data_IF_831262303284
#
_entry.id   IF_831262303284
#
_cell.length_a   1.000
_cell.length_b   1.000
_cell.length_c   1.000
_cell.angle_alpha   90.00
_cell.angle_beta   90.00
_cell.angle_gamma   90.00
#
_symmetry.space_group_name_H-M   'P 1'
#
loop_
_entity.id
_entity.type
_entity.pdbx_description
1 polymer ?
#
# COMPACT_ATOMS: atom_id res chain seq x y z
N UNK A 1 -68.23 -34.61 3.16
CA UNK A 1 -66.70 -33.73 2.48
C UNK A 1 -65.57 -34.80 2.23
N UNK A 2 -65.72 -35.30 1.21
CA UNK A 2 -65.19 -34.21 -0.55
C UNK A 2 -64.63 -33.49 -0.10
N UNK A 3 -63.56 -32.84 0.97
CA UNK A 3 -62.85 -31.61 0.70
C UNK A 3 -61.58 -31.70 1.65
N UNK A 4 -61.47 -32.71 2.13
CA UNK A 4 -59.83 -33.31 3.19
C UNK A 4 -59.07 -33.67 2.13
N UNK A 5 -59.41 -34.34 1.18
CA UNK A 5 -58.31 -35.12 0.05
C UNK A 5 -57.76 -34.15 -0.77
N UNK A 6 -57.69 -32.95 -0.88
CA UNK A 6 -56.87 -31.79 -1.45
C UNK A 6 -56.21 -31.20 -0.61
N UNK A 7 -55.60 -31.09 0.28
CA UNK A 7 -54.52 -30.61 1.24
C UNK A 7 -53.81 -31.24 1.93
N UNK A 8 -53.48 -32.36 1.35
CA UNK A 8 -52.56 -33.68 1.36
C UNK A 8 -51.99 -33.53 0.06
N UNK A 9 -52.10 -32.52 -0.76
CA UNK A 9 -51.91 -33.12 -2.58
C UNK A 9 -50.71 -31.20 -3.22
N UNK A 10 -50.60 -30.67 -1.82
CA UNK A 10 -50.23 -29.08 -2.63
C UNK A 10 -48.65 -28.45 -1.85
N UNK A 11 -48.37 -28.97 -0.74
CA UNK A 11 -47.16 -28.60 0.50
C UNK A 11 -46.21 -29.43 0.26
N UNK A 12 -45.78 -30.55 -0.57
CA UNK A 12 -44.73 -31.38 -0.60
C UNK A 12 -43.83 -29.97 -1.65
N UNK A 13 -43.25 -29.06 -0.74
CA UNK A 13 -41.80 -28.62 -1.42
C UNK A 13 -41.23 -29.33 -2.09
N UNK A 14 -40.81 -29.78 -2.98
CA UNK A 14 -39.85 -30.54 -3.69
C UNK A 14 -38.93 -29.67 -3.22
N UNK A 15 -38.21 -29.40 -2.06
CA UNK A 15 -36.78 -29.47 -1.97
C UNK A 15 -36.06 -30.02 -2.89
N UNK A 16 -35.77 -29.40 -4.06
CA UNK A 16 -34.62 -29.97 -5.21
C UNK A 16 -33.42 -29.92 -4.32
N UNK A 17 -33.13 -30.32 -3.63
CA UNK A 17 -31.30 -30.48 -3.99
C UNK A 17 -31.17 -30.60 -4.93
N UNK A 18 -30.31 -29.74 -5.73
CA UNK A 18 -29.49 -29.83 -6.92
C UNK A 18 -28.32 -30.98 -6.62
N UNK A 19 -28.84 -32.03 -6.85
CA UNK A 19 -27.79 -33.05 -7.08
C UNK A 19 -26.60 -32.91 -7.28
N UNK A 20 -25.46 -32.07 -6.69
CA UNK A 20 -24.28 -32.20 -6.95
C UNK A 20 -23.57 -32.78 -7.90
N UNK A 21 -23.75 -32.61 -9.35
CA UNK A 21 -22.60 -33.48 -10.01
C UNK A 21 -21.20 -33.18 -9.92
N UNK A 22 -20.29 -34.02 -9.37
CA UNK A 22 -19.09 -34.24 -9.16
C UNK A 22 -18.30 -33.66 -10.75
N UNK A 23 -17.52 -33.39 -11.34
CA UNK A 23 -16.94 -32.69 -12.65
C UNK A 23 -14.90 -32.84 -12.51
N UNK A 24 -14.63 -34.33 -11.79
CA UNK A 24 -13.03 -33.95 -11.69
C UNK A 24 -12.96 -34.13 -10.30
N UNK A 25 -11.85 -34.98 -10.18
CA UNK A 25 -10.96 -35.08 -8.35
C UNK A 25 -10.08 -33.87 -8.04
N UNK A 26 -10.09 -33.31 -6.94
CA UNK A 26 -9.50 -32.67 -6.73
C UNK A 26 -7.84 -33.17 -5.69
N UNK A 27 -6.46 -32.81 -6.21
CA UNK A 27 -5.52 -33.94 -5.31
C UNK A 27 -4.42 -32.31 -5.27
N UNK A 28 -3.68 -32.36 -3.72
CA UNK A 28 -3.01 -31.50 -3.13
C UNK A 28 -1.44 -31.95 -3.72
N UNK A 29 -1.16 -33.37 -3.70
CA UNK A 29 -0.11 -34.04 -4.23
C UNK A 29 -0.05 -34.74 -5.50
N UNK A 30 0.18 -34.46 -6.28
CA UNK A 30 0.19 -34.72 -8.37
C UNK A 30 1.51 -34.15 -8.89
N UNK A 31 2.09 -35.27 -9.26
CA UNK A 31 3.30 -34.37 -10.52
C UNK A 31 3.10 -33.77 -10.96
N UNK A 32 1.84 -32.82 -11.42
CA UNK A 32 1.96 -31.41 -12.30
C UNK A 32 2.00 -30.80 -11.69
N UNK A 33 1.78 -30.92 -10.11
CA UNK A 33 2.24 -29.38 -9.05
C UNK A 33 3.93 -29.46 -8.65
N UNK A 34 4.60 -30.75 -8.88
CA UNK A 34 6.15 -30.98 -8.81
C UNK A 34 6.73 -29.97 -10.48
N UNK A 35 5.93 -30.12 -11.37
CA UNK A 35 6.08 -29.55 -12.16
C UNK A 35 6.17 -28.18 -12.54
N UNK A 36 4.93 -27.62 -11.97
CA UNK A 36 4.68 -26.07 -11.95
C UNK A 36 5.64 -25.68 -11.25
N UNK A 37 5.90 -25.91 -9.42
CA UNK A 37 6.73 -25.14 -8.70
C UNK A 37 8.38 -25.54 -9.46
N UNK A 38 8.91 -26.82 -9.57
CA UNK A 38 9.62 -26.30 -10.35
C UNK A 38 10.31 -25.92 -11.69
N UNK A 39 9.60 -25.14 -12.36
CA UNK A 39 9.61 -24.47 -13.67
C UNK A 39 9.61 -22.78 -12.62
N UNK A 40 8.47 -22.87 -11.87
CA UNK A 40 8.68 -21.29 -10.78
C UNK A 40 9.83 -21.09 -9.84
N UNK A 41 10.59 -22.29 -9.56
CA UNK A 41 12.01 -22.15 -8.98
C UNK A 41 12.90 -21.81 -10.50
N UNK A 42 12.75 -22.42 -11.53
CA UNK A 42 13.53 -21.96 -12.31
C UNK A 42 13.45 -20.47 -13.18
N UNK A 43 12.41 -20.13 -12.96
CA UNK A 43 11.80 -18.88 -13.25
C UNK A 43 12.74 -17.79 -12.20
N UNK A 44 12.27 -18.11 -11.07
CA UNK A 44 12.76 -17.16 -10.29
C UNK A 44 14.51 -17.08 -10.31
N UNK A 45 15.28 -18.63 -10.31
CA UNK A 45 16.45 -18.05 -10.27
C UNK A 45 16.98 -17.30 -12.05
N UNK A 46 16.41 -17.39 -12.64
CA UNK A 46 16.79 -16.43 -14.20
C UNK A 46 16.64 -17.97 -15.10
N UNK A 47 16.97 -19.04 -14.87
CA UNK A 47 17.30 -20.34 -15.18
C UNK A 47 16.75 -20.23 -16.99
N UNK A 48 16.40 -20.25 -17.63
CA UNK A 48 15.64 -20.10 -19.02
C UNK A 48 15.77 -21.65 -19.85
N UNK A 49 17.05 -21.75 -19.87
CA UNK A 49 16.61 -23.32 -20.11
C UNK A 49 16.22 -24.59 -19.52
N UNK A 50 16.03 -24.37 -17.93
CA UNK A 50 15.13 -25.28 -17.27
C UNK A 50 13.78 -24.86 -17.17
N UNK A 51 13.45 -23.55 -17.34
CA UNK A 51 11.80 -23.14 -17.65
C UNK A 51 11.67 -23.62 -19.05
N UNK A 52 12.24 -23.76 -20.45
CA UNK A 52 12.05 -24.52 -21.17
C UNK A 52 11.40 -25.40 -21.20
N UNK A 53 12.22 -26.29 -20.50
CA UNK A 53 12.48 -27.62 -20.19
C UNK A 53 10.92 -28.40 -19.74
N UNK A 54 10.04 -27.09 -19.06
CA UNK A 54 8.54 -27.39 -18.50
C UNK A 54 7.88 -26.99 -19.73
N UNK A 55 7.94 -26.31 -20.48
CA UNK A 55 6.93 -26.02 -21.26
C UNK A 55 6.81 -27.14 -22.66
N UNK A 56 5.51 -26.92 -22.84
CA UNK A 56 5.29 -27.83 -24.24
C UNK A 56 5.70 -26.81 -25.13
N UNK A 57 5.38 -27.16 -26.37
CA UNK A 57 5.81 -26.29 -27.71
C UNK A 57 5.40 -25.64 -28.32
N UNK A 58 3.94 -26.08 -28.38
CA UNK A 58 2.62 -25.13 -28.12
C UNK A 58 2.13 -23.97 -27.30
N UNK A 59 2.74 -23.11 -25.81
CA UNK A 59 3.09 -23.14 -25.02
C UNK A 59 2.45 -21.80 -25.15
N UNK A 60 1.10 -21.42 -24.26
CA UNK A 60 1.12 -19.80 -24.23
C UNK A 60 0.90 -19.31 -22.63
N UNK A 61 0.87 -18.12 -22.42
CA UNK A 61 0.99 -17.62 -21.78
C UNK A 61 0.19 -16.54 -21.60
N UNK A 62 -0.90 -16.08 -20.79
CA UNK A 62 -2.20 -15.29 -20.84
C UNK A 62 -2.05 -14.54 -19.56
N UNK A 63 -2.69 -12.80 -19.77
CA UNK A 63 -3.23 -12.16 -18.43
C UNK A 63 -4.25 -12.25 -18.33
N UNK A 64 -4.65 -12.93 -17.46
CA UNK A 64 -6.37 -13.37 -16.78
C UNK A 64 -7.01 -12.34 -16.59
N UNK A 65 -6.48 -11.05 -16.14
CA UNK A 65 -6.92 -9.76 -15.95
C UNK A 65 -7.74 -8.65 -17.73
N UNK A 66 -7.05 -9.56 -18.82
CA UNK A 66 -7.42 -8.94 -19.88
C UNK A 66 -8.10 -9.58 -20.98
N UNK A 67 -9.35 -9.05 -21.18
CA UNK A 67 -10.63 -9.79 -21.91
C UNK A 67 -9.93 -9.84 -23.36
N UNK A 68 -8.91 -9.11 -23.66
CA UNK A 68 -9.00 -9.27 -25.06
C UNK A 68 -7.21 -9.88 -25.79
N UNK A 69 -6.39 -10.43 -24.38
CA UNK A 69 -4.80 -11.16 -24.61
C UNK A 69 -5.08 -12.14 -25.51
N UNK A 70 -4.24 -12.34 -26.51
CA UNK A 70 -3.85 -13.26 -26.95
C UNK A 70 -2.86 -14.20 -26.45
N UNK A 71 -2.46 -13.86 -25.80
CA UNK A 71 -1.28 -15.14 -25.04
C UNK A 71 -0.47 -14.98 -25.97
N UNK A 72 1.16 -14.53 -25.13
CA UNK A 72 2.70 -14.52 -25.38
C UNK A 72 2.65 -16.18 -25.95
N UNK A 73 4.01 -16.37 -26.93
CA UNK A 73 4.45 -17.37 -26.93
C UNK A 73 5.29 -18.11 -25.71
N UNK A 74 5.93 -19.22 -25.93
CA UNK A 74 7.14 -19.54 -25.49
C UNK A 74 7.99 -18.68 -25.41
N UNK A 75 8.51 -18.19 -26.47
CA UNK A 75 9.79 -17.42 -26.91
C UNK A 75 9.83 -16.10 -25.95
N UNK A 76 8.29 -15.63 -26.03
CA UNK A 76 7.97 -13.95 -25.56
C UNK A 76 8.02 -14.22 -23.81
N UNK A 77 7.58 -15.57 -23.33
CA UNK A 77 7.55 -15.73 -22.14
C UNK A 77 9.09 -15.95 -21.29
N UNK A 78 9.84 -17.04 -22.05
CA UNK A 78 11.41 -17.11 -21.94
C UNK A 78 12.41 -15.73 -21.95
N UNK A 79 11.89 -14.73 -22.41
CA UNK A 79 12.20 -13.16 -23.02
C UNK A 79 12.19 -13.11 -21.35
N UNK A 80 10.87 -13.24 -20.59
CA UNK A 80 10.44 -12.20 -19.96
C UNK A 80 11.18 -13.11 -18.74
N UNK A 81 11.45 -14.30 -18.63
CA UNK A 81 12.57 -14.61 -17.49
C UNK A 81 13.88 -14.10 -17.58
N UNK A 82 14.59 -13.62 -18.46
CA UNK A 82 15.75 -13.18 -17.98
C UNK A 82 15.25 -11.52 -17.95
N UNK A 83 14.01 -11.08 -18.43
CA UNK A 83 14.17 -9.66 -18.08
C UNK A 83 13.67 -9.36 -16.70
N UNK A 84 13.15 -10.18 -15.86
CA UNK A 84 12.97 -10.45 -14.42
C UNK A 84 13.93 -10.65 -13.67
N UNK A 85 15.28 -11.53 -14.04
CA UNK A 85 16.31 -11.54 -13.26
C UNK A 85 17.15 -10.61 -13.68
N UNK A 86 17.23 -10.13 -14.71
CA UNK A 86 17.78 -8.62 -14.81
C UNK A 86 17.39 -7.27 -14.49
N UNK A 87 16.24 -7.47 -14.17
CA UNK A 87 15.66 -6.06 -13.67
C UNK A 87 15.03 -6.04 -12.46
N UNK A 88 15.18 -6.89 -11.81
CA UNK A 88 14.36 -7.01 -10.22
C UNK A 88 15.36 -7.98 -9.31
N UNK A 89 15.76 -7.02 -8.52
CA UNK A 89 16.64 -7.37 -6.99
C UNK A 89 15.74 -8.45 -6.24
N UNK A 90 16.02 -9.40 -5.58
CA UNK A 90 15.77 -9.41 -4.16
C UNK A 90 14.23 -10.65 -5.04
N UNK A 91 14.10 -10.70 -6.01
CA UNK A 91 13.08 -11.44 -6.65
C UNK A 91 12.76 -13.35 -6.02
N UNK A 92 11.58 -13.24 -5.56
CA UNK A 92 10.65 -14.11 -4.88
C UNK A 92 9.73 -14.50 -5.38
N UNK A 93 9.36 -15.55 -5.80
CA UNK A 93 7.62 -15.95 -5.73
C UNK A 93 7.37 -16.92 -4.80
N UNK A 94 6.30 -17.01 -3.99
CA UNK A 94 6.40 -18.02 -2.78
C UNK A 94 4.59 -18.67 -2.54
N UNK A 95 4.46 -20.05 -2.78
CA UNK A 95 2.76 -19.83 -1.86
C UNK A 95 2.63 -18.78 -0.76
N UNK A 96 1.12 -18.26 -1.56
CA UNK A 96 0.96 -17.63 -0.48
C UNK A 96 0.59 -18.21 0.97
N UNK A 97 0.76 -17.72 2.65
CA UNK A 97 -0.42 -18.61 3.55
C UNK A 97 -1.07 -19.08 3.69
N UNK A 98 -1.11 -20.30 3.79
CA UNK A 98 -2.73 -21.19 3.91
C UNK A 98 -2.74 -21.28 2.63
N UNK A 99 -2.30 -21.20 1.51
CA UNK A 99 -2.68 -21.46 0.25
C UNK A 99 -2.34 -22.81 -0.16
N UNK A 100 -3.21 -24.13 -0.94
CA UNK A 100 -2.16 -25.35 -1.44
C UNK A 100 -2.82 -24.82 -3.18
N UNK A 101 -1.24 -25.59 -3.81
CA UNK A 101 -1.92 -25.60 -5.38
C UNK A 101 -2.45 -27.03 -5.41
N UNK A 102 -3.62 -26.98 -5.96
CA UNK A 102 -4.40 -27.73 -5.93
C UNK A 102 -4.62 -28.09 -7.33
N UNK A 103 -4.37 -29.71 -7.86
CA UNK A 103 -4.70 -30.48 -9.23
C UNK A 103 -5.85 -30.60 -9.65
N UNK A 104 -6.78 -30.24 -10.62
CA UNK A 104 -7.99 -30.51 -10.77
C UNK A 104 -7.65 -31.70 -12.21
N UNK A 105 -8.14 -32.68 -12.00
CA UNK A 105 -8.18 -33.55 -12.96
C UNK A 105 -10.24 -33.53 -13.45
N UNK A 106 -10.22 -33.32 -14.60
CA UNK A 106 -11.71 -33.38 -14.78
C UNK A 106 -12.27 -34.84 -15.72
N UNK A 107 -13.67 -34.94 -15.45
CA UNK A 107 -13.94 -36.27 -16.33
C UNK A 107 -14.49 -35.72 -17.45
N UNK A 108 -14.64 -34.34 -17.66
CA UNK A 108 -15.00 -34.54 -19.30
C UNK A 108 -14.05 -34.46 -20.27
N UNK A 109 -14.86 -35.03 -21.06
CA UNK A 109 -14.12 -35.32 -22.44
C UNK A 109 -13.14 -34.41 -23.35
N UNK A 110 -13.34 -33.46 -22.96
CA UNK A 110 -12.40 -32.32 -23.35
C UNK A 110 -11.22 -31.66 -22.64
N UNK A 111 -11.19 -32.47 -21.14
CA UNK A 111 -10.49 -31.99 -20.68
C UNK A 111 -9.84 -33.18 -19.76
N UNK A 112 -10.13 -34.35 -20.21
CA UNK A 112 -9.70 -35.55 -19.27
C UNK A 112 -8.14 -35.29 -19.58
N UNK A 113 -7.42 -35.34 -20.45
CA UNK A 113 -5.88 -35.24 -21.36
C UNK A 113 -5.38 -33.91 -20.71
N UNK A 114 -5.75 -33.39 -19.53
CA UNK A 114 -4.75 -32.55 -19.31
C UNK A 114 -5.22 -32.00 -17.83
N UNK A 115 -4.36 -31.34 -16.40
CA UNK A 115 -4.02 -31.15 -15.42
C UNK A 115 -4.34 -30.24 -15.49
N UNK A 116 -4.84 -29.53 -14.44
CA UNK A 116 -4.89 -27.88 -14.04
C UNK A 116 -4.48 -27.96 -12.29
N UNK A 117 -3.49 -27.24 -12.30
CA UNK A 117 -3.07 -26.62 -11.48
C UNK A 117 -3.07 -24.94 -11.24
N UNK A 118 -3.79 -24.86 -9.87
CA UNK A 118 -4.54 -23.43 -9.50
C UNK A 118 -3.58 -23.29 -8.49
N UNK A 119 -2.93 -21.52 -8.11
CA UNK A 119 -2.24 -21.72 -7.19
C UNK A 119 -2.29 -20.29 -6.73
N UNK A 120 -1.76 -19.67 -5.66
CA UNK A 120 -2.01 -18.02 -5.14
C UNK A 120 -0.29 -18.41 -4.49
N UNK A 121 0.02 -16.83 -4.98
CA UNK A 121 1.29 -16.70 -4.83
C UNK A 121 1.80 -14.98 -4.40
N UNK A 122 3.01 -15.13 -3.26
CA UNK A 122 3.36 -14.05 -2.78
C UNK A 122 4.55 -13.62 -3.67
N UNK A 123 4.41 -12.46 -5.06
CA UNK A 123 5.48 -12.04 -5.48
C UNK A 123 6.26 -11.10 -4.95
N UNK A 124 7.57 -10.91 -4.85
CA UNK A 124 8.11 -10.04 -4.01
C UNK A 124 9.28 -9.76 -4.60
N UNK A 125 10.14 -8.42 -4.33
CA UNK A 125 11.20 -7.98 -5.07
C UNK A 125 11.33 -6.24 -5.27
N UNK A 126 12.41 -6.18 -5.59
CA UNK A 126 12.70 -4.79 -5.98
C UNK A 126 12.97 -4.03 -7.29
N UNK A 127 12.21 -3.81 -8.10
CA UNK A 127 12.77 -2.63 -9.78
C UNK A 127 14.18 -2.44 -9.70
N UNK A 128 15.02 -2.71 -10.33
CA UNK A 128 16.73 -2.15 -10.24
C UNK A 128 16.70 -0.90 -10.18
N UNK A 129 15.99 -0.64 -11.27
CA UNK A 129 16.62 1.45 -11.91
C UNK A 129 15.62 2.23 -10.99
N UNK A 130 14.25 1.69 -10.88
CA UNK A 130 13.34 2.79 -10.31
C UNK A 130 13.16 2.60 -8.86
N UNK A 131 13.47 1.47 -7.98
CA UNK A 131 13.21 1.09 -6.94
C UNK A 131 11.93 0.67 -5.81
N UNK A 132 10.93 0.70 -7.27
CA UNK A 132 9.89 0.30 -6.74
C UNK A 132 10.02 -1.16 -5.84
N UNK A 133 9.00 -0.95 -5.11
CA UNK A 133 8.85 -2.21 -4.58
C UNK A 133 7.98 -3.18 -5.02
N UNK A 134 8.37 -4.62 -5.17
CA UNK A 134 7.12 -5.50 -5.96
C UNK A 134 6.56 -6.40 -4.49
N UNK A 135 5.00 -6.14 -4.61
CA UNK A 135 4.67 -6.76 -3.21
C UNK A 135 3.34 -6.90 -3.61
N UNK A 136 3.02 -7.67 -4.59
CA UNK A 136 2.03 -8.40 -4.81
C UNK A 136 1.37 -9.85 -4.76
N UNK A 137 0.03 -9.99 -4.48
CA UNK A 137 -0.32 -11.17 -4.31
C UNK A 137 -0.73 -11.68 -6.04
N UNK A 138 -0.38 -12.75 -6.56
CA UNK A 138 -0.79 -13.27 -8.08
C UNK A 138 -1.20 -14.98 -8.34
N UNK A 139 -2.67 -14.91 -8.67
CA UNK A 139 -3.33 -15.93 -8.95
C UNK A 139 -2.64 -16.62 -10.25
N UNK A 140 -2.46 -18.10 -10.08
CA UNK A 140 -2.40 -18.57 -11.90
C UNK A 140 -2.69 -19.80 -11.71
N UNK A 141 -3.22 -20.04 -12.91
CA UNK A 141 -3.59 -21.42 -13.57
C UNK A 141 -2.97 -22.07 -15.10
N UNK A 142 -2.70 -22.92 -14.24
CA UNK A 142 -1.23 -23.51 -15.34
C UNK A 142 -2.06 -25.59 -15.94
N UNK A 143 -2.06 -24.84 -17.05
CA UNK A 143 -2.58 -26.49 -17.99
C UNK A 143 -1.14 -27.48 -18.02
N UNK A 144 -1.52 -28.67 -17.63
CA UNK A 144 -0.37 -29.47 -17.77
C UNK A 144 -1.12 -30.70 -18.75
N UNK A 145 -0.02 -31.13 -19.68
CA UNK A 145 -0.28 -32.27 -20.57
C UNK A 145 0.07 -33.19 -20.36
N UNK A 146 -0.06 -34.71 -20.58
CA UNK A 146 -0.30 -35.79 -19.83
C UNK A 146 1.57 -36.24 -20.25
N UNK A 147 2.18 -35.47 -20.86
CA UNK A 147 3.56 -35.54 -21.01
C UNK A 147 4.56 -34.83 -19.61
N UNK A 148 3.91 -34.40 -18.52
CA UNK A 148 4.12 -33.60 -17.99
C UNK A 148 4.70 -32.01 -18.34
N UNK A 149 4.45 -32.02 -19.35
CA UNK A 149 4.49 -30.09 -19.85
C UNK A 149 3.54 -29.24 -19.67
N UNK A 150 4.00 -27.78 -19.05
CA UNK A 150 3.10 -26.83 -19.21
C UNK A 150 2.57 -26.22 -20.28
N UNK A 151 1.39 -26.32 -21.04
CA UNK A 151 0.97 -26.01 -22.26
C UNK A 151 0.42 -24.47 -22.19
N UNK A 152 0.07 -23.92 -20.99
CA UNK A 152 -0.70 -22.93 -20.37
C UNK A 152 -0.60 -22.29 -19.37
N UNK A 153 -0.61 -20.62 -19.07
CA UNK A 153 -0.20 -20.49 -17.90
C UNK A 153 -1.37 -19.07 -17.72
N UNK A 154 -2.23 -19.26 -17.06
CA UNK A 154 -2.99 -17.86 -16.54
C UNK A 154 -2.65 -16.69 -15.84
N UNK A 155 -2.12 -15.87 -15.56
CA UNK A 155 -1.88 -14.98 -14.58
C UNK A 155 -2.57 -13.79 -14.20
N UNK A 156 -3.59 -13.68 -13.06
CA UNK A 156 -3.80 -12.71 -12.45
C UNK A 156 -3.37 -12.17 -11.49
N UNK A 157 -3.15 -11.10 -11.55
CA UNK A 157 -2.13 -9.69 -10.62
C UNK A 157 -2.65 -8.12 -10.57
N UNK A 158 -2.18 -7.58 -9.51
CA UNK A 158 -1.77 -6.38 -9.86
C UNK A 158 -1.25 -4.95 -10.50
N UNK A 159 -1.93 -4.77 -11.88
CA UNK A 159 -1.53 -4.12 -12.67
C UNK A 159 -0.54 -2.89 -12.62
N UNK A 160 -0.93 -2.28 -11.12
CA UNK A 160 -0.83 -1.25 -10.50
C UNK A 160 0.50 -0.95 -10.38
N UNK A 161 1.68 -2.22 -9.95
CA UNK A 161 2.83 -2.19 -9.50
C UNK A 161 3.47 -2.23 -10.75
N UNK A 162 3.20 -2.27 -11.77
CA UNK A 162 3.99 -2.03 -13.30
C UNK A 162 3.59 -1.06 -14.02
N UNK A 163 2.67 -0.63 -13.52
CA UNK A 163 2.19 1.38 -13.81
C UNK A 163 3.03 1.84 -13.16
N UNK A 164 3.24 1.62 -11.79
CA UNK A 164 4.25 2.76 -10.52
C UNK A 164 5.86 2.50 -11.58
N UNK A 165 6.50 1.04 -11.91
CA UNK A 165 7.50 1.19 -12.47
C UNK A 165 7.77 2.04 -13.44
N UNK A 166 6.64 2.15 -14.82
CA UNK A 166 6.86 2.29 -16.01
C UNK A 166 6.65 4.18 -16.10
N UNK A 167 5.87 5.06 -15.19
CA UNK A 167 5.77 5.86 -15.02
C UNK A 167 7.20 6.92 -14.07
N UNK A 168 7.53 5.77 -13.43
CA UNK A 168 8.62 6.09 -12.95
C UNK A 168 9.99 6.21 -13.62
N UNK A 169 10.30 6.00 -15.13
CA UNK A 169 11.05 6.11 -15.89
C UNK A 169 10.99 7.47 -16.58
N UNK A 170 10.00 8.38 -16.10
CA UNK A 170 9.36 9.50 -16.77
C UNK A 170 9.58 10.55 -15.31
N UNK A 171 10.07 12.16 -15.75
CA UNK A 171 10.23 13.44 -14.48
C UNK A 171 8.63 13.46 -14.92
N UNK A 172 8.07 14.23 -13.49
CA UNK A 172 6.59 14.58 -13.39
C UNK A 172 6.80 15.53 -12.60
N UNK A 173 6.09 17.02 -13.10
CA UNK A 173 6.20 17.53 -11.93
C UNK A 173 4.77 17.51 -11.22
N UNK A 174 4.65 17.80 -9.73
CA UNK A 174 3.34 17.93 -9.08
C UNK A 174 3.25 19.08 -8.20
N UNK A 175 2.46 20.08 -9.00
CA UNK A 175 2.66 21.58 -8.49
C UNK A 175 3.74 22.52 -8.31
N UNK A 176 3.46 23.60 -7.84
CA UNK A 176 4.28 24.69 -7.64
C UNK A 176 4.95 25.21 -6.01
N UNK A 177 6.00 24.87 -6.11
CA UNK A 177 6.34 25.45 -4.33
C UNK A 177 6.89 27.01 -4.30
N UNK A 178 6.45 27.67 -3.41
CA UNK A 178 7.01 28.83 -3.21
C UNK A 178 7.52 29.11 -2.13
N UNK A 179 8.58 30.31 -1.75
CA UNK A 179 9.38 30.57 -0.48
C UNK A 179 8.47 32.20 -0.11
N UNK A 180 7.92 32.39 -0.82
CA UNK A 180 6.57 34.11 -0.46
C UNK A 180 5.69 33.31 -0.92
N UNK A 181 4.76 33.34 -0.17
CA UNK A 181 3.38 33.42 -0.03
C UNK A 181 2.22 33.80 1.25
N UNK A 182 1.19 33.70 1.12
CA UNK A 182 0.68 34.49 2.19
C UNK A 182 0.33 33.21 3.07
N UNK A 183 0.03 32.32 2.64
CA UNK A 183 -0.47 31.21 3.68
C UNK A 183 1.33 30.57 4.62
N UNK A 184 2.20 30.94 4.10
CA UNK A 184 3.52 31.15 5.00
C UNK A 184 3.46 32.63 5.61
N UNK A 185 3.45 33.71 5.24
CA UNK A 185 2.91 34.68 6.34
C UNK A 185 1.90 34.15 7.36
N UNK A 186 0.61 33.65 7.22
CA UNK A 186 -0.48 32.91 8.41
C UNK A 186 0.07 31.93 8.90
N UNK A 187 1.34 30.82 8.73
CA UNK A 187 2.04 30.22 9.66
C UNK A 187 2.93 31.12 10.89
N UNK A 188 3.93 32.04 9.78
CA UNK A 188 4.78 32.92 10.69
C UNK A 188 4.27 33.65 11.89
N UNK A 189 3.00 34.15 11.42
CA UNK A 189 1.87 35.08 12.29
C UNK A 189 1.44 34.39 13.49
N UNK A 190 0.90 32.89 13.24
CA UNK A 190 0.42 32.01 14.13
C UNK A 190 1.87 31.62 15.09
N UNK A 191 3.10 31.17 14.51
CA UNK A 191 3.92 30.63 15.41
C UNK A 191 4.69 31.56 16.13
N UNK A 192 4.73 33.15 15.97
CA UNK A 192 5.04 33.83 16.51
C UNK A 192 3.90 34.74 18.05
N UNK A 193 2.65 34.58 17.27
CA UNK A 193 1.74 34.52 18.04
C UNK A 193 1.73 33.96 19.83
N UNK A 194 1.59 32.16 18.69
CA UNK A 194 2.05 31.62 20.21
C UNK A 194 3.08 31.74 20.99
N UNK A 195 4.21 32.36 20.73
CA UNK A 195 5.70 32.77 21.11
C UNK A 195 4.89 33.83 22.17
N UNK A 196 4.25 35.04 21.30
CA UNK A 196 4.18 36.12 22.47
C UNK A 196 2.67 35.46 23.52
N UNK A 197 2.54 34.26 23.46
CA UNK A 197 1.41 34.24 24.58
C UNK A 197 0.11 34.63 24.46
N UNK A 198 -0.49 35.20 22.58
CA UNK A 198 -1.55 35.44 22.05
C UNK A 198 -2.03 34.93 21.42
N UNK A 199 -2.25 33.37 22.09
CA UNK A 199 -3.32 32.35 21.79
C UNK A 199 -4.53 32.25 20.97
N UNK A 200 -5.16 33.24 21.59
CA UNK A 200 -6.66 33.53 20.27
C UNK A 200 -5.94 33.93 19.31
N UNK A 201 -5.17 34.63 18.71
CA UNK A 201 -4.84 34.97 17.87
C UNK A 201 -4.16 33.79 17.07
N UNK A 202 -3.10 33.09 17.64
CA UNK A 202 -2.46 31.63 16.98
C UNK A 202 -3.69 30.84 17.01
N UNK A 203 -5.08 30.49 17.58
CA UNK A 203 -5.98 29.64 17.56
C UNK A 203 -6.41 30.23 16.29
N UNK A 204 -6.75 31.48 16.19
CA UNK A 204 -7.85 32.12 14.82
C UNK A 204 -7.23 31.72 13.70
N UNK A 205 -5.86 31.31 13.58
CA UNK A 205 -5.51 30.93 12.11
C UNK A 205 -5.95 29.46 11.79
N UNK A 206 -6.39 28.78 12.39
CA UNK A 206 -7.42 27.33 12.76
C UNK A 206 -8.83 27.07 12.50
N UNK A 207 -8.89 26.28 11.16
CA UNK A 207 -10.38 25.80 11.06
C UNK A 207 -10.97 25.38 11.99
N UNK A 208 -12.46 25.58 12.72
CA UNK A 208 -12.83 25.01 14.01
C UNK A 208 -12.84 23.55 14.06
N UNK A 209 -12.75 23.00 12.98
CA UNK A 209 -13.05 21.11 12.89
C UNK A 209 -11.50 20.82 12.42
N UNK A 210 -10.33 21.34 12.76
CA UNK A 210 -9.00 21.29 12.13
C UNK A 210 -8.73 20.20 13.14
N UNK A 211 -7.58 19.36 12.56
CA UNK A 211 -6.79 17.97 13.44
C UNK A 211 -5.27 17.88 13.29
N UNK A 212 -5.20 17.32 14.28
CA UNK A 212 -3.60 17.76 14.83
C UNK A 212 -2.47 16.36 15.00
N UNK A 213 -2.32 16.14 14.63
CA UNK A 213 -1.14 14.86 15.08
C UNK A 213 0.01 15.57 15.39
N UNK A 214 1.20 14.37 15.91
CA UNK A 214 2.41 14.37 15.95
C UNK A 214 3.59 12.97 15.97
N UNK A 215 4.51 12.74 15.34
CA UNK A 215 5.45 11.81 15.11
C UNK A 215 5.74 11.07 16.25
N UNK A 216 5.46 11.30 17.70
CA UNK A 216 5.00 10.23 18.72
C UNK A 216 3.77 10.13 18.64
N UNK A 217 3.24 9.94 17.96
CA UNK A 217 1.60 9.31 18.40
C UNK A 217 1.76 8.04 17.09
N UNK A 218 0.75 6.89 17.93
CA UNK A 218 1.19 5.86 17.29
C UNK A 218 0.19 6.15 16.33
N UNK A 219 -0.02 5.07 15.08
CA UNK A 219 -0.15 4.89 13.57
C UNK A 219 -1.61 4.66 13.88
N UNK A 220 -2.62 4.38 14.83
CA UNK A 220 -3.60 3.77 15.33
C UNK A 220 -4.25 4.72 15.95
N UNK A 221 -3.39 5.74 16.61
CA UNK A 221 -4.20 6.42 17.41
C UNK A 221 -5.29 7.52 16.55
N UNK A 222 -6.36 8.46 17.53
CA UNK A 222 -6.78 9.31 17.00
C UNK A 222 -6.04 10.21 16.59
N UNK A 223 -6.17 11.43 15.56
CA UNK A 223 -5.92 12.98 15.56
C UNK A 223 -6.97 13.42 16.64
N UNK A 224 -6.01 14.31 17.40
CA UNK A 224 -6.25 15.51 18.03
C UNK A 224 -7.35 16.39 17.75
N UNK A 225 -8.76 17.30 18.74
CA UNK A 225 -9.14 18.07 17.79
C UNK A 225 -8.76 19.35 18.40
N UNK A 226 -9.38 20.34 17.97
CA UNK A 226 -8.33 22.01 18.45
C UNK A 226 -8.58 22.05 19.81
N UNK A 227 -9.69 21.86 20.47
CA UNK A 227 -10.11 22.12 21.89
C UNK A 227 -8.92 21.06 22.69
N UNK A 228 -8.46 19.88 21.99
CA UNK A 228 -8.11 19.41 22.91
C UNK A 228 -5.78 19.09 22.56
N UNK A 229 -5.95 20.04 21.75
CA UNK A 229 -4.94 20.29 21.92
C UNK A 229 -4.88 22.09 22.32
N UNK A 230 -5.79 22.80 22.28
CA UNK A 230 -5.36 24.02 23.15
C UNK A 230 -5.08 23.01 24.66
N UNK A 231 -6.07 22.48 25.13
CA UNK A 231 -5.44 21.65 26.55
C UNK A 231 -4.37 21.05 26.38
N UNK A 232 -3.73 20.37 25.28
CA UNK A 232 -1.98 19.73 24.91
C UNK A 232 -1.31 20.74 25.59
N UNK A 233 -1.14 22.06 24.88
CA UNK A 233 -0.28 23.44 24.78
C UNK A 233 -0.42 23.94 26.25
N UNK A 234 -1.69 24.22 26.78
CA UNK A 234 -1.53 24.61 28.19
C UNK A 234 -1.14 23.69 29.16
N UNK A 235 -1.03 22.16 28.63
CA UNK A 235 -0.06 21.13 29.96
C UNK A 235 1.16 21.50 29.56
N UNK A 236 1.89 22.06 28.47
CA UNK A 236 2.96 22.04 28.04
C UNK A 236 3.66 23.54 28.23
N UNK A 237 2.53 24.79 28.21
CA UNK A 237 3.05 25.81 28.86
C UNK A 237 2.52 25.73 30.37
N UNK A 238 2.77 25.01 31.37
CA UNK A 238 2.16 25.10 32.34
C UNK A 238 4.34 24.34 33.36
N UNK A 239 4.30 23.74 32.30
CA UNK A 239 5.72 22.38 32.77
C UNK A 239 7.25 23.85 31.90
N UNK A 240 6.78 24.44 30.72
CA UNK A 240 7.82 25.09 29.95
C UNK A 240 7.40 26.10 29.67
N UNK A 241 8.49 27.39 29.90
CA UNK A 241 8.23 28.77 29.70
C UNK A 241 8.74 28.99 27.97
N UNK A 242 7.97 29.10 26.83
CA UNK A 242 8.36 29.10 25.05
C UNK A 242 9.18 30.53 25.48
N UNK A 243 10.86 30.75 24.93
CA UNK A 243 11.11 32.29 24.77
C UNK A 243 11.06 32.77 23.17
N UNK A 244 11.56 31.83 22.48
CA UNK A 244 11.66 32.13 21.09
C UNK A 244 11.02 31.03 20.24
N UNK A 245 10.39 31.33 18.88
CA UNK A 245 10.58 30.05 18.36
C UNK A 245 11.14 30.80 16.76
N UNK A 246 12.49 30.67 16.58
CA UNK A 246 13.35 31.11 15.65
C UNK A 246 13.16 29.81 14.12
N UNK A 247 12.97 30.59 13.38
CA UNK A 247 12.67 30.01 11.48
C UNK A 247 14.15 29.30 11.26
N UNK A 248 13.96 28.31 10.93
CA UNK A 248 14.94 27.69 10.59
C UNK A 248 14.87 27.49 9.51
N UNK A 249 15.91 28.65 8.12
CA UNK A 249 15.66 28.71 7.10
C UNK A 249 15.18 29.28 6.29
N UNK A 250 13.33 28.67 5.37
CA UNK A 250 12.41 29.23 5.21
C UNK A 250 11.32 28.41 5.27
N UNK A 251 10.21 28.77 5.50
CA UNK A 251 8.72 28.27 5.32
C UNK A 251 9.00 27.65 3.39
N UNK A 252 8.41 26.51 2.99
CA UNK A 252 7.90 26.38 1.32
C UNK A 252 6.53 26.14 1.44
N UNK A 253 5.49 27.08 0.68
CA UNK A 253 4.34 26.47 0.51
C UNK A 253 4.15 25.67 -0.68
N UNK A 254 3.76 24.15 -0.46
CA UNK A 254 3.84 23.31 -1.55
C UNK A 254 1.96 23.40 -2.36
N UNK A 255 2.05 23.82 -3.30
CA UNK A 255 0.29 23.77 -4.09
C UNK A 255 0.33 22.86 -4.88
N UNK A 256 -0.06 22.03 -4.31
CA UNK A 256 0.01 20.36 -5.15
C UNK A 256 -1.15 20.13 -6.66
N UNK A 257 -0.44 20.22 -7.59
CA UNK A 257 -1.34 19.77 -8.73
C UNK A 257 -2.40 18.33 -8.56
N UNK A 258 -2.07 17.27 -7.83
CA UNK A 258 -3.01 16.24 -7.71
C UNK A 258 -3.73 16.24 -6.22
N UNK A 259 -4.62 16.73 -6.05
CA UNK A 259 -5.91 17.17 -5.11
C UNK A 259 -5.81 18.12 -4.90
N UNK A 260 -5.26 19.51 -5.68
CA UNK A 260 -5.26 20.79 -5.32
C UNK A 260 -4.81 20.92 -3.90
N UNK A 261 -4.08 20.25 -3.05
CA UNK A 261 -3.75 20.41 -1.87
C UNK A 261 -2.59 21.40 -1.67
N UNK A 262 -2.65 22.51 -0.48
CA UNK A 262 -2.06 23.77 -0.16
C UNK A 262 -1.57 23.53 0.86
N UNK A 263 -0.04 22.91 1.42
CA UNK A 263 0.67 22.99 2.47
C UNK A 263 1.54 23.13 2.75
N UNK A 264 2.01 23.96 3.75
CA UNK A 264 3.11 24.79 4.31
C UNK A 264 3.96 23.87 5.33
N UNK A 265 5.17 24.12 5.09
CA UNK A 265 6.24 23.46 5.35
C UNK A 265 7.01 24.20 5.96
N UNK A 266 6.97 24.07 7.77
CA UNK A 266 8.26 24.91 8.04
C UNK A 266 8.77 24.57 9.30
N UNK A 267 9.95 25.16 9.42
CA UNK A 267 11.35 24.51 10.16
C UNK A 267 11.38 25.99 11.26
N UNK A 268 11.19 25.23 12.56
CA UNK A 268 11.64 26.10 13.82
C UNK A 268 12.63 25.63 14.77
N UNK A 269 13.25 26.14 15.93
CA UNK A 269 13.95 25.85 17.14
C UNK A 269 12.99 26.87 18.02
N UNK A 270 11.79 25.43 18.86
CA UNK A 270 11.51 26.27 19.93
C UNK A 270 12.65 26.13 21.25
N UNK A 271 12.60 27.28 21.60
CA UNK A 271 13.68 27.34 22.85
C UNK A 271 12.96 27.57 23.56
N UNK A 272 13.10 26.90 24.73
CA UNK A 272 12.23 26.60 25.83
C UNK A 272 12.91 26.78 27.67
N UNK A 273 12.24 27.65 28.62
CA UNK A 273 13.14 27.21 29.98
C UNK A 273 12.48 26.44 30.39
N UNK A 274 12.37 24.98 30.98
CA UNK A 274 11.84 24.10 31.57
C UNK A 274 11.42 24.65 33.32
N UNK A 275 10.17 24.87 33.79
CA UNK A 275 10.39 25.83 35.06
C UNK A 275 10.51 24.82 36.18
N UNK A 276 10.75 23.79 36.47
CA UNK A 276 11.14 22.57 37.41
C UNK A 276 12.33 23.14 37.82
N UNK A 277 13.57 22.82 36.99
CA UNK A 277 14.79 22.97 37.20
C UNK A 277 15.55 24.66 36.26
N UNK A 278 14.92 25.39 35.92
CA UNK A 278 15.37 26.40 34.73
C UNK A 278 16.11 25.49 33.53
N UNK A 279 16.18 24.49 33.32
CA UNK A 279 17.09 23.91 32.10
C UNK A 279 16.36 24.55 30.86
N UNK A 280 17.09 25.29 29.84
CA UNK A 280 16.99 25.67 28.59
C UNK A 280 16.82 24.38 27.43
N UNK A 281 15.84 24.52 26.60
CA UNK A 281 15.86 23.57 26.05
C UNK A 281 15.72 23.84 24.36
N UNK A 282 16.53 23.38 23.60
CA UNK A 282 16.45 23.55 22.03
C UNK A 282 15.60 22.80 21.56
N UNK A 283 13.91 22.47 21.12
CA UNK A 283 13.17 21.79 20.49
C UNK A 283 13.23 21.68 18.70
N UNK A 284 14.02 21.36 18.14
CA UNK A 284 13.92 21.36 16.41
C UNK A 284 12.44 20.49 16.09
N UNK A 285 11.21 21.55 15.55
CA UNK A 285 10.52 20.89 15.19
C UNK A 285 9.64 21.42 13.66
N UNK A 286 9.30 20.49 12.72
CA UNK A 286 8.87 20.63 11.72
C UNK A 286 7.16 20.91 11.75
N UNK A 287 7.17 21.64 11.27
CA UNK A 287 5.08 21.79 11.07
C UNK A 287 5.12 22.04 9.76
N UNK A 288 3.83 20.84 9.28
CA UNK A 288 2.97 20.47 7.81
C UNK A 288 1.64 21.00 8.64
N UNK A 289 1.32 22.41 7.98
CA UNK A 289 0.26 22.82 7.93
C UNK A 289 -1.03 22.54 6.39
N UNK A 290 -1.75 22.14 6.37
CA UNK A 290 -2.79 22.10 4.78
C UNK A 290 -3.68 23.10 5.45
N UNK A 291 -4.09 23.84 4.26
CA UNK A 291 -5.16 24.90 4.08
C UNK A 291 -6.30 24.78 3.60
N UNK A 292 -7.13 25.24 3.80
CA UNK A 292 -9.04 24.94 3.24
C UNK A 292 -8.43 26.07 2.32
N UNK A 293 -9.77 26.28 1.03
CA UNK A 293 -9.72 27.62 0.08
C UNK A 293 -10.22 28.92 0.81
N UNK A 294 -10.94 28.85 2.05
CA UNK A 294 -10.69 30.05 2.75
C UNK A 294 -9.69 30.75 4.00
N UNK A 295 -8.60 29.62 3.19
CA UNK A 295 -7.58 30.00 3.70
C UNK A 295 -7.18 29.78 5.42
N UNK A 296 -7.90 28.39 5.95
CA UNK A 296 -7.94 28.65 7.24
C UNK A 296 -6.90 27.23 7.49
N UNK A 297 -6.19 26.40 8.69
CA UNK A 297 -5.35 25.77 8.90
C UNK A 297 -6.51 24.63 8.90
N UNK A 298 -6.67 23.35 8.62
CA UNK A 298 -7.82 22.28 8.78
C UNK A 298 -6.63 20.85 9.39
N UNK A 299 -5.58 20.98 8.79
CA UNK A 299 -4.49 19.88 9.80
C UNK A 299 -3.09 20.65 10.33
N UNK A 300 -2.67 20.39 10.87
CA UNK A 300 -1.16 20.69 11.42
C UNK A 300 -0.67 18.93 11.62
N UNK A 301 0.56 18.56 11.22
CA UNK A 301 1.22 17.56 11.97
C UNK A 301 2.88 18.56 12.60
N UNK A 302 3.04 17.63 13.38
CA UNK A 302 4.43 18.50 14.50
C UNK A 302 5.35 17.02 14.33
N UNK A 303 6.19 17.20 13.53
CA UNK A 303 7.78 16.19 13.89
C UNK A 303 8.93 16.93 14.59
N UNK A 304 8.89 16.28 15.95
CA UNK A 304 9.93 16.40 16.51
C UNK A 304 9.67 15.68 18.11
N UNK A 305 10.65 15.09 18.62
CA UNK A 305 11.33 14.12 19.66
C UNK A 305 10.94 14.75 21.02
N UNK A 306 9.82 14.07 21.65
CA UNK A 306 9.53 14.77 23.18
C UNK A 306 10.29 13.89 24.02
N UNK A 307 11.68 12.84 23.86
CA UNK A 307 12.87 12.32 24.57
C UNK A 307 13.67 13.72 24.50
N UNK A 308 13.83 15.10 23.85
CA UNK A 308 14.57 16.36 24.24
C UNK A 308 13.82 17.11 25.61
N UNK A 309 12.54 16.95 25.85
CA UNK A 309 12.16 17.44 26.78
C UNK A 309 12.05 16.78 28.22
N UNK A 310 12.98 15.52 27.77
CA UNK A 310 13.40 14.42 29.48
C UNK A 310 15.02 15.14 29.75
N UNK A 311 15.44 15.13 28.64
CA UNK A 311 16.83 15.17 28.77
C UNK A 311 17.42 16.03 30.23
N UNK A 312 18.30 15.12 31.14
CA UNK A 312 18.82 15.17 32.08
C UNK A 312 20.29 15.91 31.91
N UNK A 313 20.50 16.10 32.84
CA UNK A 313 23.15 16.88 32.57
C UNK A 313 23.35 15.65 32.90
N UNK A 314 24.10 14.54 31.60
CA UNK A 314 25.48 14.60 31.42
C UNK A 314 26.46 15.84 31.91
N UNK A 315 26.55 15.74 33.03
CA UNK A 315 28.09 15.99 33.39
C UNK A 315 29.59 15.63 33.07
#
# INVERSE_FOLDING_TARGET
MKKVLLIVMMGATFITYAQKKANGTIYVDHPAITVVEGMIKAFVNGDENKVAGYLADDFKSFDGSNKDDKGSDKASFLRSVKNWKDNIDYLSIKRSAGAYPDALEYTDDSQKDVVWVQTWEDVKGVHKTTGVKIDMPMHRLFVVNKDNKIKSIMTYSDAGIGNEVRDSYSVRKNGTIYNHHDYINKVRVMVHAFENKDYDKAYSFYDKKASFRNSNMAPDEKSLTLDQMKEMDKKMMQQFDVTSMDVRGYPDYLNYELGDAKVVQSWWNCNMTRKSDNKKIVMPILFIDTFNDEGMITNEIAYYSDKILEKEIEY
#
